data_IF_627429986173
#
_entry.id   IF_627429986173
#
_cell.length_a   1.000
_cell.length_b   1.000
_cell.length_c   1.000
_cell.angle_alpha   90.00
_cell.angle_beta   90.00
_cell.angle_gamma   90.00
#
_symmetry.space_group_name_H-M   'P 1'
#
loop_
_entity.id
_entity.type
_entity.pdbx_description
1 polymer ?
#
# COMPACT_ATOMS: atom_id res chain seq x y z
N UNK A 1 -2.49 0.98 13.94
CA UNK A 1 -3.65 0.57 13.37
C UNK A 1 -4.87 1.76 13.83
N UNK A 2 -4.73 3.12 13.52
CA UNK A 2 -6.07 3.61 13.84
C UNK A 2 -6.07 4.63 12.91
N UNK A 3 -4.96 4.79 11.62
CA UNK A 3 -5.59 5.87 10.56
C UNK A 3 -6.61 5.01 9.26
N UNK A 4 -6.48 3.80 9.17
CA UNK A 4 -7.29 3.13 8.27
C UNK A 4 -8.96 3.04 8.21
N UNK A 5 -9.58 3.88 9.36
CA UNK A 5 -10.49 3.83 9.41
C UNK A 5 -11.05 5.39 8.90
N UNK A 6 -10.32 6.18 8.06
CA UNK A 6 -10.89 7.87 7.89
C UNK A 6 -10.13 8.13 6.72
N UNK A 7 -9.30 7.28 5.87
CA UNK A 7 -8.88 7.77 5.17
C UNK A 7 -9.46 7.76 3.90
N UNK A 8 -10.03 8.47 2.66
CA UNK A 8 -10.49 8.68 1.43
C UNK A 8 -9.52 7.89 0.44
N UNK A 9 -8.86 6.69 0.73
CA UNK A 9 -7.33 6.00 0.13
C UNK A 9 -8.03 6.21 -1.27
N UNK A 10 -9.30 5.82 -1.97
CA UNK A 10 -8.87 5.31 -3.64
C UNK A 10 -9.76 5.74 -4.55
N UNK A 11 -11.36 6.34 -3.97
CA UNK A 11 -12.03 7.23 -4.83
C UNK A 11 -12.12 8.71 -4.67
N UNK A 12 -11.43 9.85 -5.54
CA UNK A 12 -11.90 11.18 -5.07
C UNK A 12 -13.63 11.71 -4.99
N UNK A 13 -14.13 10.62 -5.59
CA UNK A 13 -15.95 10.78 -6.18
C UNK A 13 -16.03 9.77 -5.11
N UNK A 14 -15.96 8.99 -4.65
CA UNK A 14 -16.21 7.85 -3.86
C UNK A 14 -16.61 6.66 -5.25
N UNK A 15 -16.21 6.90 -6.50
CA UNK A 15 -16.48 5.75 -7.25
C UNK A 15 -17.74 5.83 -7.75
N UNK A 16 -18.71 6.79 -7.57
CA UNK A 16 -19.77 7.30 -8.94
C UNK A 16 -19.61 7.18 -9.86
N UNK A 17 -18.46 7.79 -10.62
CA UNK A 17 -18.20 7.67 -12.36
C UNK A 17 -18.36 6.47 -12.44
N UNK A 18 -17.48 5.05 -11.68
CA UNK A 18 -17.68 3.96 -12.20
C UNK A 18 -18.41 3.42 -11.78
N UNK A 19 -19.70 3.29 -10.89
CA UNK A 19 -20.95 2.91 -10.44
C UNK A 19 -21.66 3.31 -11.92
N UNK A 20 -21.88 4.79 -12.30
CA UNK A 20 -22.64 5.54 -13.44
C UNK A 20 -22.41 4.14 -14.57
N UNK A 21 -20.71 4.60 -15.09
CA UNK A 21 -20.37 3.80 -16.19
C UNK A 21 -20.89 2.93 -16.12
N UNK A 22 -20.51 1.38 -15.19
CA UNK A 22 -21.12 0.12 -14.58
C UNK A 22 -22.67 0.27 -14.98
N UNK A 23 -23.51 0.62 -14.46
CA UNK A 23 -24.92 0.73 -14.54
C UNK A 23 -25.19 1.49 -16.06
N UNK A 24 -24.81 2.22 -16.71
CA UNK A 24 -24.97 2.42 -18.45
C UNK A 24 -24.37 1.21 -19.35
N UNK A 25 -23.74 0.46 -19.07
CA UNK A 25 -22.61 -1.21 -19.64
C UNK A 25 -23.21 -2.07 -19.68
N UNK A 26 -24.46 -2.50 -18.45
CA UNK A 26 -24.64 -3.01 -17.94
C UNK A 26 -23.55 -4.39 -17.60
N UNK A 27 -22.76 -4.09 -17.48
CA UNK A 27 -21.77 -4.88 -17.15
C UNK A 27 -21.23 -5.21 -15.54
N UNK A 28 -21.16 -6.04 -15.24
CA UNK A 28 -20.97 -6.38 -13.46
C UNK A 28 -19.23 -5.62 -12.65
N UNK A 29 -19.44 -4.96 -11.86
CA UNK A 29 -17.75 -4.64 -11.65
C UNK A 29 -17.50 -5.97 -10.74
N UNK A 30 -16.40 -6.05 -11.11
CA UNK A 30 -14.95 -7.08 -10.97
C UNK A 30 -15.36 -7.09 -9.14
N UNK A 31 -14.92 -8.57 -8.71
CA UNK A 31 -15.07 -8.95 -7.79
C UNK A 31 -14.14 -8.34 -6.84
N UNK A 32 -12.73 -7.44 -7.70
CA UNK A 32 -11.78 -7.35 -6.74
C UNK A 32 -12.10 -5.36 -6.13
N UNK A 33 -12.84 -4.74 -7.35
CA UNK A 33 -13.56 -3.30 -6.96
C UNK A 33 -14.54 -3.39 -6.08
N UNK A 34 -15.50 -4.45 -6.20
CA UNK A 34 -16.55 -4.53 -5.15
C UNK A 34 -16.24 -5.12 -3.89
N UNK A 35 -14.68 -5.38 -3.56
CA UNK A 35 -13.63 -5.44 -2.12
C UNK A 35 -13.15 -4.12 -1.44
N UNK A 36 -13.34 -3.11 -2.28
CA UNK A 36 -13.04 -2.11 -1.96
C UNK A 36 -14.43 -0.72 -1.99
N UNK A 37 -15.55 -1.14 -1.22
CA UNK A 37 -16.30 -0.58 -1.06
C UNK A 37 -16.16 1.05 -1.28
N UNK A 38 -17.09 1.81 -2.39
CA UNK A 38 -17.43 2.81 -2.25
C UNK A 38 -17.89 3.70 -0.70
N UNK A 39 -16.98 4.44 -0.34
CA UNK A 39 -17.49 4.68 1.14
C UNK A 39 -18.68 6.16 0.31
N UNK A 40 -19.40 6.03 0.71
CA UNK A 40 -20.82 7.25 0.30
C UNK A 40 -20.84 8.18 1.47
N UNK A 41 -19.41 8.09 2.69
CA UNK A 41 -19.75 8.90 4.00
C UNK A 41 -18.58 10.26 3.48
N UNK A 42 -19.62 11.11 3.71
CA UNK A 42 -18.69 12.75 2.99
C UNK A 42 -18.45 13.22 1.75
N UNK A 43 -18.84 13.13 0.67
CA UNK A 43 -19.18 13.86 -0.24
C UNK A 43 -18.86 15.45 -0.15
N UNK A 44 -18.30 15.76 0.82
CA UNK A 44 -18.45 17.53 1.08
C UNK A 44 -16.92 18.22 0.30
N UNK A 45 -16.04 17.20 -0.05
CA UNK A 45 -15.14 17.92 -0.67
C UNK A 45 -14.68 16.91 -1.68
N UNK A 46 -15.75 16.50 -2.74
CA UNK A 46 -15.25 16.22 -4.31
C UNK A 46 -14.50 17.23 -4.90
N UNK A 47 -12.57 17.39 -5.15
CA UNK A 47 -12.05 18.26 -5.36
C UNK A 47 -12.52 18.49 -6.85
N UNK A 48 -13.26 19.33 -6.99
CA UNK A 48 -13.31 19.67 -8.18
C UNK A 48 -12.15 20.34 -9.10
N UNK A 49 -11.56 19.80 -9.97
CA UNK A 49 -10.21 20.37 -10.79
C UNK A 49 -11.09 21.49 -11.79
N UNK A 50 -10.44 22.96 -11.01
CA UNK A 50 -10.79 23.77 -11.96
C UNK A 50 -10.05 23.86 -13.21
N UNK A 51 -10.71 24.01 -14.19
CA UNK A 51 -10.72 24.02 -15.61
C UNK A 51 -9.12 24.75 -15.75
N UNK A 52 -8.21 24.21 -16.10
CA UNK A 52 -7.12 25.13 -16.99
C UNK A 52 -6.68 26.67 -16.36
N UNK A 53 -5.83 26.68 -14.84
CA UNK A 53 -5.38 27.92 -14.64
C UNK A 53 -4.98 28.27 -12.98
N UNK A 54 -5.70 27.31 -12.47
CA UNK A 54 -5.84 27.37 -10.51
C UNK A 54 -4.90 26.15 -10.77
N UNK A 55 -3.94 26.28 -9.52
CA UNK A 55 -3.16 25.46 -9.17
C UNK A 55 -4.46 25.04 -7.67
N UNK A 56 -5.13 23.63 -7.86
CA UNK A 56 -5.69 23.36 -6.33
C UNK A 56 -5.04 23.41 -5.49
N UNK A 57 -5.03 24.48 -4.63
CA UNK A 57 -4.67 24.01 -2.83
C UNK A 57 -5.19 22.66 -2.71
N UNK A 58 -4.70 21.74 -3.05
CA UNK A 58 -5.01 20.77 -2.47
C UNK A 58 -4.25 20.61 -1.36
N UNK A 59 -4.79 21.11 -0.31
CA UNK A 59 -4.98 20.51 1.24
C UNK A 59 -4.73 18.76 1.14
N UNK A 60 -3.58 18.29 0.94
CA UNK A 60 -4.06 16.89 0.93
C UNK A 60 -4.59 16.34 2.57
N UNK A 61 -6.11 16.56 2.67
CA UNK A 61 -6.42 16.23 4.38
C UNK A 61 -5.54 15.63 4.85
N UNK A 62 -5.08 14.80 4.22
CA UNK A 62 -3.49 13.66 4.98
C UNK A 62 -2.79 14.91 5.57
N UNK A 63 -2.63 15.62 6.30
CA UNK A 63 -1.32 16.49 7.34
C UNK A 63 -0.69 15.53 6.40
N UNK A 64 0.64 15.73 6.28
CA UNK A 64 1.79 15.16 5.56
C UNK A 64 2.04 14.69 7.08
N UNK A 65 2.27 13.00 6.69
CA UNK A 65 2.41 12.16 8.32
C UNK A 65 3.74 12.49 8.93
N UNK A 66 4.19 13.08 10.02
CA UNK A 66 4.60 13.79 10.46
C UNK A 66 5.94 13.38 10.43
N UNK A 67 6.69 14.40 9.57
CA UNK A 67 8.55 13.66 9.39
C UNK A 67 8.89 13.93 10.93
N UNK A 68 8.49 14.22 11.60
CA UNK A 68 8.68 14.23 13.11
C UNK A 68 8.98 12.21 13.73
N UNK A 69 7.78 11.61 12.88
CA UNK A 69 8.26 10.03 13.21
C UNK A 69 9.51 9.74 12.73
N UNK A 70 10.24 10.50 12.04
CA UNK A 70 11.72 9.73 11.10
C UNK A 70 12.65 10.25 12.70
N UNK A 71 11.92 11.61 13.08
CA UNK A 71 13.63 12.00 13.54
C UNK A 71 13.03 11.34 15.24
N UNK A 72 12.15 10.98 15.45
CA UNK A 72 11.95 10.08 16.60
C UNK A 72 12.54 8.63 16.92
N UNK A 73 13.21 8.56 15.51
CA UNK A 73 14.33 7.23 15.38
C UNK A 73 15.79 7.68 15.97
N UNK A 74 16.19 8.58 15.56
CA UNK A 74 17.37 9.30 16.15
C UNK A 74 17.79 8.62 17.24
N UNK A 75 19.47 7.87 17.68
CA UNK A 75 19.59 7.98 18.86
C UNK A 75 20.04 8.32 19.50
N UNK A 76 20.46 9.43 18.76
CA UNK A 76 21.64 10.48 19.57
C UNK A 76 21.25 12.05 19.32
N UNK A 77 21.38 13.03 19.50
CA UNK A 77 21.38 14.33 19.57
C UNK A 77 22.65 14.99 19.51
N UNK A 78 23.65 15.62 18.04
CA UNK A 78 24.96 15.89 18.16
C UNK A 78 24.75 17.43 18.53
N UNK A 79 26.19 17.55 18.80
CA UNK A 79 26.42 18.87 19.97
C UNK A 79 26.06 19.83 19.21
N UNK A 80 25.43 20.21 18.03
CA UNK A 80 25.09 21.48 17.65
C UNK A 80 23.53 21.00 17.39
N UNK A 81 22.62 20.15 18.00
CA UNK A 81 21.15 20.17 18.36
C UNK A 81 20.58 19.31 16.84
N UNK A 82 21.01 18.76 16.02
CA UNK A 82 20.62 17.89 14.86
C UNK A 82 20.55 16.11 15.69
N UNK A 83 19.52 15.53 15.07
CA UNK A 83 19.75 14.40 15.25
C UNK A 83 20.41 13.61 14.09
N UNK A 84 20.93 12.38 15.13
CA UNK A 84 21.81 11.47 14.63
C UNK A 84 21.57 10.24 14.85
N UNK A 85 21.94 9.36 13.64
CA UNK A 85 21.72 7.78 13.27
C UNK A 85 19.78 7.47 13.54
N UNK A 86 19.29 8.81 12.58
CA UNK A 86 18.13 8.61 12.35
C UNK A 86 18.15 6.90 11.00
N UNK A 87 16.59 6.70 10.94
CA UNK A 87 16.44 5.72 9.84
C UNK A 87 16.48 6.29 8.77
N UNK A 88 17.55 5.98 7.71
CA UNK A 88 17.59 6.20 6.20
C UNK A 88 16.27 5.66 5.58
N UNK A 89 15.56 4.64 5.62
CA UNK A 89 14.87 3.87 4.77
C UNK A 89 14.36 2.86 5.68
N UNK A 90 12.95 2.39 5.26
CA UNK A 90 12.30 1.66 5.59
C UNK A 90 12.26 0.61 4.88
N UNK A 91 11.71 -1.00 5.65
CA UNK A 91 12.06 -2.42 4.40
C UNK A 91 10.24 -2.62 4.94
N UNK A 92 9.48 -2.77 4.15
CA UNK A 92 8.01 -3.36 4.13
C UNK A 92 8.17 -4.52 3.21
N UNK A 93 7.04 -5.23 3.36
CA UNK A 93 6.42 -6.17 2.45
C UNK A 93 5.44 -5.40 1.55
N UNK A 94 5.31 -5.67 -0.38
CA UNK A 94 4.43 -5.19 -1.09
C UNK A 94 2.93 -5.22 -0.93
N UNK A 95 2.71 -6.84 -0.58
CA UNK A 95 1.46 -7.08 -0.70
C UNK A 95 1.21 -8.33 0.74
N UNK A 96 0.23 -8.77 0.40
CA UNK A 96 -0.05 -9.88 1.89
C UNK A 96 0.57 -10.87 1.00
N UNK A 97 0.72 -11.32 0.02
CA UNK A 97 0.92 -12.77 -0.63
C UNK A 97 1.81 -12.26 -1.68
N UNK A 98 2.43 -13.45 -2.11
CA UNK A 98 3.15 -13.75 -3.57
C UNK A 98 1.72 -13.28 -4.73
N UNK A 99 2.27 -12.57 -5.61
CA UNK A 99 1.22 -12.49 -7.12
C UNK A 99 0.19 -13.12 -7.30
N UNK A 100 -0.99 -12.07 -6.78
CA UNK A 100 -2.30 -12.79 -6.40
C UNK A 100 -3.01 -13.75 -8.03
N UNK A 101 -3.83 -14.47 -7.54
CA UNK A 101 -4.68 -14.85 -8.90
C UNK A 101 -5.24 -14.17 -8.89
N UNK A 102 -5.74 -14.01 -10.17
CA UNK A 102 -6.76 -12.85 -11.02
C UNK A 102 -8.17 -12.89 -9.95
N UNK A 103 -8.61 -11.55 -9.78
CA UNK A 103 -9.98 -11.64 -9.17
C UNK A 103 -9.63 -12.10 -7.80
N UNK A 104 -8.73 -11.90 -6.89
CA UNK A 104 -8.37 -12.62 -5.41
C UNK A 104 -7.73 -11.09 -4.50
N UNK A 105 -7.19 -10.22 -5.40
CA UNK A 105 -6.76 -8.79 -5.04
C UNK A 105 -7.06 -8.24 -4.13
N UNK A 106 -8.13 -8.43 -2.88
CA UNK A 106 -8.62 -7.89 -1.80
C UNK A 106 -8.61 -6.48 -1.29
N UNK A 107 -6.67 -6.71 -0.62
CA UNK A 107 -6.42 -5.64 0.17
C UNK A 107 -4.73 -5.17 -0.34
N UNK A 108 -4.59 -4.10 -0.47
CA UNK A 108 -3.68 -2.84 -0.86
C UNK A 108 -2.72 -2.02 0.45
N UNK A 109 -3.09 -2.57 1.70
CA UNK A 109 -2.59 -1.71 3.10
C UNK A 109 -1.11 -1.30 2.99
N UNK A 110 -0.23 -2.61 2.61
CA UNK A 110 1.43 -2.12 2.94
C UNK A 110 1.90 -1.29 1.49
N UNK A 111 0.86 -0.63 0.84
CA UNK A 111 1.68 0.17 -0.07
C UNK A 111 0.92 1.53 -0.51
N UNK A 112 -0.92 1.63 0.19
CA UNK A 112 -1.69 2.24 0.16
C UNK A 112 -1.33 3.35 0.97
N UNK A 113 -0.79 3.12 2.87
CA UNK A 113 -0.12 3.72 3.50
C UNK A 113 0.80 4.98 3.27
N UNK A 114 1.90 4.68 2.18
CA UNK A 114 2.81 5.33 1.64
C UNK A 114 2.31 6.21 0.81
N UNK A 115 1.45 5.61 -0.55
CA UNK A 115 0.87 6.49 -1.12
C UNK A 115 -0.03 7.84 -0.42
N UNK A 116 -0.67 7.43 0.72
CA UNK A 116 -1.12 8.85 1.51
C UNK A 116 -0.53 9.54 2.64
N UNK A 117 1.51 9.29 2.68
CA UNK A 117 1.60 9.73 3.16
C UNK A 117 2.43 10.40 2.34
N UNK A 118 2.78 10.54 1.15
CA UNK A 118 3.24 11.21 -0.08
C UNK A 118 5.14 10.94 0.48
N UNK A 119 5.19 9.54 0.19
CA UNK A 119 6.58 8.84 0.68
C UNK A 119 6.82 7.94 -0.36
N UNK A 120 8.18 8.21 -1.14
CA UNK A 120 8.77 7.35 -1.63
C UNK A 120 9.28 5.88 -1.79
N UNK A 121 8.51 5.39 -2.57
CA UNK A 121 8.52 4.03 -2.05
C UNK A 121 9.06 3.08 -3.53
N UNK A 122 9.95 2.26 -3.20
CA UNK A 122 10.90 1.68 -4.38
C UNK A 122 10.78 0.11 -4.16
N UNK A 123 9.89 -0.62 -5.63
CA UNK A 123 9.70 -2.09 -5.32
C UNK A 123 10.96 -3.31 -5.82
N UNK A 124 11.14 -3.87 -5.27
CA UNK A 124 12.04 -4.83 -5.52
C UNK A 124 12.00 -6.57 -5.46
N UNK A 125 11.98 -7.43 -6.80
CA UNK A 125 11.89 -8.64 -6.41
C UNK A 125 13.08 -9.26 -5.62
N UNK A 126 13.07 -10.04 -4.16
CA UNK A 126 13.35 -10.57 -3.23
C UNK A 126 13.66 -12.10 -3.66
N UNK A 127 12.86 -13.36 -4.14
CA UNK A 127 12.32 -14.08 -4.35
C UNK A 127 11.09 -14.88 -5.32
N UNK A 128 10.89 -15.47 -5.59
CA UNK A 128 9.89 -16.30 -6.16
C UNK A 128 9.35 -17.76 -5.33
N UNK A 129 8.73 -18.31 -5.51
CA UNK A 129 7.79 -19.12 -4.89
C UNK A 129 8.35 -20.20 -5.55
N UNK A 130 8.89 -21.73 -4.82
CA UNK A 130 9.32 -22.65 -5.36
C UNK A 130 8.84 -23.88 -4.42
N UNK A 131 8.15 -24.49 -5.42
CA UNK A 131 7.70 -25.80 -4.60
C UNK A 131 8.25 -26.78 -3.79
N UNK A 132 9.40 -27.07 -3.97
CA UNK A 132 10.28 -27.99 -2.94
C UNK A 132 10.87 -27.23 -1.62
N UNK A 133 11.07 -26.01 -2.14
CA UNK A 133 11.54 -25.03 -0.73
C UNK A 133 9.74 -24.44 0.25
N UNK A 134 9.09 -23.88 -0.50
CA UNK A 134 7.82 -24.10 0.10
C UNK A 134 6.00 -24.93 0.30
N UNK A 135 7.22 -26.45 0.07
CA UNK A 135 6.27 -27.52 0.40
C UNK A 135 5.71 -27.77 1.65
N UNK A 136 6.31 -27.57 2.43
CA UNK A 136 6.03 -27.53 3.71
C UNK A 136 4.78 -27.35 4.42
N UNK A 137 3.83 -27.76 5.32
CA UNK A 137 2.80 -27.25 5.80
C UNK A 137 3.03 -26.40 6.65
N UNK A 138 3.07 -25.05 6.91
CA UNK A 138 3.02 -23.88 7.77
C UNK A 138 1.87 -24.01 8.62
N UNK A 139 1.70 -23.95 9.97
CA UNK A 139 0.90 -23.49 10.47
C UNK A 139 0.67 -21.85 11.14
N UNK A 140 -0.36 -21.06 10.51
CA UNK A 140 -0.53 -19.75 10.62
C UNK A 140 -1.80 -19.56 11.05
N UNK A 141 -1.99 -18.88 12.22
CA UNK A 141 -2.82 -18.45 12.68
C UNK A 141 -3.52 -16.78 12.20
N UNK A 142 -4.30 -16.40 11.43
CA UNK A 142 -4.30 -15.18 11.06
C UNK A 142 -4.67 -14.09 12.01
N UNK A 143 -4.79 -12.75 11.58
CA UNK A 143 -4.86 -12.16 12.63
C UNK A 143 -6.04 -11.30 12.69
N UNK A 144 -7.03 -11.45 11.29
CA UNK A 144 -8.27 -10.66 11.13
C UNK A 144 -9.06 -11.44 9.86
N UNK A 145 -10.38 -11.27 9.16
CA UNK A 145 -11.19 -11.63 8.44
C UNK A 145 -10.41 -11.32 7.00
N UNK A 146 -9.16 -10.41 7.03
CA UNK A 146 -8.59 -9.94 5.86
C UNK A 146 -7.76 -10.72 5.46
N UNK A 147 -6.53 -11.00 6.53
CA UNK A 147 -5.58 -11.98 6.55
C UNK A 147 -6.25 -13.19 6.15
N UNK A 148 -7.26 -13.82 7.16
CA UNK A 148 -7.82 -15.00 6.87
C UNK A 148 -8.04 -15.46 5.25
N UNK A 149 -8.37 -14.73 4.72
CA UNK A 149 -8.92 -14.54 3.23
C UNK A 149 -7.55 -14.73 2.40
N UNK A 150 -6.81 -13.86 2.61
CA UNK A 150 -5.52 -13.94 2.12
C UNK A 150 -4.66 -15.48 2.31
N UNK A 151 -4.55 -15.54 3.32
CA UNK A 151 -4.18 -17.07 3.88
C UNK A 151 -5.16 -18.55 3.22
N UNK A 152 -6.44 -18.32 3.24
CA UNK A 152 -7.23 -19.31 2.58
C UNK A 152 -6.62 -19.62 1.16
N UNK A 153 -6.35 -18.49 0.42
CA UNK A 153 -5.78 -18.70 -0.94
C UNK A 153 -4.51 -19.51 -1.02
N UNK A 154 -3.97 -19.30 -0.12
CA UNK A 154 -2.82 -20.25 0.16
C UNK A 154 -3.23 -21.41 0.49
N UNK A 155 -3.88 -21.83 1.81
CA UNK A 155 -4.17 -22.97 1.79
C UNK A 155 -4.99 -23.66 0.66
N UNK A 156 -5.70 -22.72 -0.07
CA UNK A 156 -6.12 -23.63 -1.29
C UNK A 156 -5.36 -23.79 -2.41
N UNK A 157 -4.18 -22.83 -3.08
CA UNK A 157 -3.18 -23.18 -3.75
C UNK A 157 -2.41 -24.20 -3.67
N UNK A 158 -1.56 -23.55 -2.55
CA UNK A 158 0.12 -24.08 -2.30
C UNK A 158 0.52 -23.80 -2.83
N UNK A 159 1.97 -23.93 -2.79
CA UNK A 159 3.35 -23.62 -3.38
C UNK A 159 3.07 -23.81 -4.84
N UNK A 160 2.49 -25.01 -5.51
CA UNK A 160 1.82 -25.62 -6.84
C UNK A 160 1.23 -24.25 -7.61
N UNK A 161 0.31 -24.06 -6.69
CA UNK A 161 -0.72 -22.86 -7.26
C UNK A 161 -0.08 -21.46 -7.14
N UNK A 162 1.01 -21.44 -6.97
CA UNK A 162 1.62 -20.09 -7.18
C UNK A 162 3.18 -20.34 -7.44
N UNK A 163 3.63 -21.08 -8.33
CA UNK A 163 4.72 -21.66 -8.76
C UNK A 163 5.30 -20.64 -9.36
N UNK A 164 6.77 -20.42 -9.43
CA UNK A 164 7.35 -19.03 -10.35
C UNK A 164 6.44 -17.76 -9.67
N UNK A 165 5.52 -17.53 -9.04
CA UNK A 165 5.15 -16.15 -8.73
C UNK A 165 6.40 -15.38 -7.50
N UNK A 166 6.52 -14.05 -8.25
CA UNK A 166 7.52 -13.51 -7.84
C UNK A 166 6.78 -13.01 -6.23
N UNK A 167 7.87 -12.55 -5.31
CA UNK A 167 7.40 -12.26 -3.98
C UNK A 167 8.49 -11.06 -4.19
N UNK A 168 7.75 -9.88 -3.60
CA UNK A 168 8.41 -8.42 -3.65
C UNK A 168 8.55 -7.80 -2.24
N UNK A 169 9.47 -7.07 -1.67
CA UNK A 169 9.64 -6.20 -1.07
C UNK A 169 9.83 -4.80 -1.55
N UNK A 170 9.67 -3.50 0.11
CA UNK A 170 9.47 -1.78 -0.96
C UNK A 170 10.18 -1.53 0.08
N UNK A 171 11.06 -0.74 -0.19
CA UNK A 171 12.06 0.39 0.76
C UNK A 171 11.31 1.46 0.23
N UNK A 172 11.22 2.13 1.49
CA UNK A 172 10.75 3.34 2.05
C UNK A 172 11.70 4.26 2.28
N UNK A 173 11.64 5.55 1.67
CA UNK A 173 11.81 6.57 1.78
C UNK A 173 11.00 8.17 2.65
N UNK A 174 11.87 8.53 2.74
CA UNK A 174 11.48 10.05 3.82
C UNK A 174 10.78 10.81 2.19
N UNK A 175 9.91 12.07 2.97
CA UNK A 175 8.81 12.93 1.56
C UNK A 175 10.61 13.71 1.10
N UNK A 176 10.39 13.29 -0.70
CA UNK A 176 11.82 14.36 -0.99
C UNK A 176 13.63 13.48 -1.10
N UNK A 177 13.34 12.37 -0.54
CA UNK A 177 14.87 11.81 -0.58
C UNK A 177 14.20 10.65 -1.82
N UNK A 178 13.83 10.62 -2.88
CA UNK A 178 14.30 9.58 -3.87
C UNK A 178 15.75 9.20 -3.96
N UNK A 179 16.14 9.70 -4.01
CA UNK A 179 17.80 9.31 -4.55
C UNK A 179 18.17 8.17 -3.47
N UNK A 180 18.16 8.78 -2.04
CA UNK A 180 18.43 7.97 -0.93
C UNK A 180 17.76 6.56 -1.03
N UNK A 181 16.44 6.07 -1.42
CA UNK A 181 15.72 4.75 -1.78
C UNK A 181 16.68 4.52 -2.79
N UNK A 182 17.07 5.11 -3.97
CA UNK A 182 17.30 4.53 -4.88
C UNK A 182 18.81 4.05 -4.84
N UNK A 183 19.62 4.95 -4.04
CA UNK A 183 21.20 4.47 -3.08
C UNK A 183 20.57 3.15 -2.43
N UNK A 184 19.72 3.36 -1.66
CA UNK A 184 19.71 1.83 -0.59
C UNK A 184 19.73 0.36 -1.49
N UNK A 185 18.50 0.75 -2.76
CA UNK A 185 18.55 -0.45 -3.47
C UNK A 185 19.70 -0.95 -3.78
N UNK A 186 21.17 -0.70 -4.06
CA UNK A 186 22.74 -0.76 -4.74
C UNK A 186 23.07 -1.61 -3.03
N UNK A 187 22.41 -1.90 -2.02
CA UNK A 187 23.14 -2.00 -1.01
C UNK A 187 22.14 -4.09 -0.56
N UNK A 188 20.75 -3.65 -0.82
CA UNK A 188 19.45 -4.41 -0.40
C UNK A 188 19.64 -6.09 -1.82
#
# INVERSE_FOLDING_TARGET
MILLEKSFLYFCDGAEEEEAATTVSSEPLRTSFKAYPPRKSNTSNIIQFPPLGGLPNVETSAEPINNDIWNETATSVGSNGDFENIVDVMLSPVGPSAAPKIDTAKWSGYSSQWILSDYPALVLPVDKVDVDKDGEKVIYKPRDEKDLYNWSLWERYGPEGYKDAPNSVQLIGRRYEDERVIQALEIV
#
